data_IF_580965150317
#
_entry.id   IF_580965150317
#
_cell.length_a   1.000
_cell.length_b   1.000
_cell.length_c   1.000
_cell.angle_alpha   90.00
_cell.angle_beta   90.00
_cell.angle_gamma   90.00
#
_symmetry.space_group_name_H-M   'P 1'
#
loop_
_entity.id
_entity.type
_entity.pdbx_description
1 polymer ?
#
# COMPACT_ATOMS: atom_id res chain seq x y z
N UNK A 1 -8.53 -9.98 -28.57
CA UNK A 1 -7.60 -10.32 -26.88
C UNK A 1 -6.96 -8.22 -26.79
N UNK A 2 -7.05 -7.68 -25.90
CA UNK A 2 -6.26 -6.96 -25.79
C UNK A 2 -4.89 -6.78 -24.94
N UNK A 3 -3.31 -7.05 -26.11
CA UNK A 3 -2.39 -7.08 -24.91
C UNK A 3 -1.78 -5.47 -24.59
N UNK A 4 -2.25 -5.13 -23.68
CA UNK A 4 -1.58 -3.73 -23.34
C UNK A 4 0.01 -3.94 -23.20
N UNK A 5 0.55 -2.94 -23.78
CA UNK A 5 1.48 -2.15 -24.12
C UNK A 5 2.58 -1.79 -23.33
N UNK A 6 3.09 -2.46 -22.50
CA UNK A 6 4.00 -2.25 -21.24
C UNK A 6 4.61 -1.13 -21.29
N UNK A 7 4.31 0.03 -20.85
CA UNK A 7 5.19 1.02 -21.11
C UNK A 7 6.82 0.85 -20.74
N UNK A 8 8.04 1.21 -21.29
CA UNK A 8 8.78 0.89 -20.92
C UNK A 8 9.46 1.45 -19.55
N UNK A 9 9.12 0.81 -18.46
CA UNK A 9 9.78 0.91 -16.34
C UNK A 9 11.38 1.17 -16.97
N UNK A 10 11.89 2.34 -17.08
CA UNK A 10 12.84 2.49 -16.74
C UNK A 10 13.50 2.90 -15.35
N UNK A 11 13.24 1.92 -14.68
CA UNK A 11 13.99 2.01 -13.66
C UNK A 11 15.32 1.65 -13.07
N UNK A 12 16.32 2.77 -12.14
CA UNK A 12 17.46 2.63 -12.17
C UNK A 12 17.89 2.02 -10.82
N UNK A 13 18.55 1.11 -10.38
CA UNK A 13 19.09 0.51 -9.45
C UNK A 13 19.97 1.52 -8.54
N UNK A 14 20.12 2.32 -7.60
CA UNK A 14 20.84 2.68 -6.84
C UNK A 14 22.56 2.17 -6.65
N UNK A 15 23.64 2.43 -6.97
CA UNK A 15 24.93 1.80 -6.49
C UNK A 15 24.62 1.32 -5.23
N UNK A 16 24.12 1.88 -4.00
CA UNK A 16 23.76 0.97 -2.35
C UNK A 16 22.48 0.25 -2.57
N UNK A 17 21.89 -0.23 -3.85
CA UNK A 17 20.78 -1.01 -3.70
C UNK A 17 19.55 -0.66 -3.38
N UNK A 18 18.35 -1.40 -3.27
CA UNK A 18 16.93 -1.11 -2.87
C UNK A 18 16.45 -2.39 -1.76
N UNK A 19 15.44 -2.08 -1.05
CA UNK A 19 14.55 -3.34 -0.64
C UNK A 19 13.68 -3.50 -1.68
N UNK A 20 13.87 -4.48 -2.57
CA UNK A 20 13.40 -4.63 -3.69
C UNK A 20 11.79 -5.29 -3.04
N UNK A 21 11.75 -5.88 -1.77
CA UNK A 21 10.07 -6.55 -1.63
C UNK A 21 8.92 -5.38 -1.18
N UNK A 22 9.68 -4.22 -0.61
CA UNK A 22 8.92 -3.00 -0.63
C UNK A 22 9.02 -2.16 -1.12
N UNK A 23 9.60 -2.18 -2.61
CA UNK A 23 9.27 -0.99 -3.30
C UNK A 23 8.15 -1.75 -4.46
N UNK A 24 8.51 -3.07 -4.49
CA UNK A 24 7.65 -4.01 -5.20
C UNK A 24 5.84 -3.28 -4.96
N UNK A 25 5.61 -3.94 -3.77
CA UNK A 25 4.55 -3.75 -2.76
C UNK A 25 3.86 -2.42 -2.71
N UNK A 26 4.79 -1.45 -2.57
CA UNK A 26 4.31 0.07 -2.92
C UNK A 26 3.62 0.11 -4.55
N UNK A 27 4.63 -0.23 -5.10
CA UNK A 27 4.01 -0.19 -6.90
C UNK A 27 3.09 -1.33 -7.22
N UNK A 28 2.71 -2.17 -6.32
CA UNK A 28 1.36 -3.00 -6.57
C UNK A 28 0.37 -2.30 -5.64
N UNK A 29 0.47 -1.60 -4.64
CA UNK A 29 -0.62 -0.87 -4.03
C UNK A 29 -1.12 0.20 -4.73
N UNK A 30 -0.03 1.13 -5.70
CA UNK A 30 -0.38 2.33 -5.90
C UNK A 30 -1.37 1.57 -7.06
N UNK A 31 -1.21 0.48 -7.95
CA UNK A 31 -1.72 -0.01 -9.18
C UNK A 31 -3.16 -0.68 -9.00
N UNK A 32 -3.07 -1.40 -8.02
CA UNK A 32 -3.93 -1.81 -7.36
C UNK A 32 -5.29 -0.72 -6.86
N UNK A 33 -4.92 0.32 -6.43
CA UNK A 33 -5.92 1.81 -6.01
C UNK A 33 -6.63 1.88 -7.22
N UNK A 34 -5.23 2.30 -7.93
CA UNK A 34 -6.05 3.30 -9.35
C UNK A 34 -6.62 2.25 -10.40
N UNK A 35 -6.88 1.05 -10.44
CA UNK A 35 -7.54 0.02 -11.42
C UNK A 35 -8.86 0.16 -10.72
N UNK A 36 -8.75 0.28 -9.11
CA UNK A 36 -10.25 0.13 -8.77
C UNK A 36 -11.00 1.22 -8.53
N UNK A 37 -10.03 2.61 -8.64
CA UNK A 37 -10.71 4.09 -9.17
C UNK A 37 -11.28 3.89 -10.55
N UNK A 38 -10.51 3.73 -11.13
CA UNK A 38 -10.81 3.39 -12.80
C UNK A 38 -11.94 3.17 -13.03
N UNK A 39 -12.51 1.97 -12.38
CA UNK A 39 -13.24 1.25 -12.34
C UNK A 39 -14.60 1.07 -11.51
N UNK A 40 -14.58 2.04 -10.92
CA UNK A 40 -15.62 2.43 -9.89
C UNK A 40 -15.55 1.57 -8.87
N UNK A 41 -14.90 1.20 -8.25
CA UNK A 41 -14.75 0.08 -7.31
C UNK A 41 -14.93 -1.65 -7.73
N UNK A 42 -15.18 -1.91 -8.94
CA UNK A 42 -15.73 -2.90 -9.84
C UNK A 42 -14.32 -4.12 -9.68
N UNK A 43 -14.72 -4.62 -8.13
CA UNK A 43 -13.30 -5.51 -8.39
C UNK A 43 -12.91 -6.48 -9.99
N UNK A 44 -14.09 -6.88 -10.56
CA UNK A 44 -13.83 -7.89 -11.43
C UNK A 44 -12.72 -7.02 -12.94
N UNK A 45 -13.68 -5.83 -13.20
CA UNK A 45 -12.99 -5.22 -14.22
C UNK A 45 -11.66 -4.28 -13.55
N UNK A 46 -11.09 -4.32 -12.33
CA UNK A 46 -9.55 -3.56 -11.87
C UNK A 46 -9.07 -5.15 -11.83
N UNK A 47 -9.32 -6.47 -11.70
CA UNK A 47 -8.32 -7.58 -12.13
C UNK A 47 -8.28 -7.54 -13.63
N UNK A 48 -9.47 -7.25 -15.01
CA UNK A 48 -9.25 -7.56 -16.17
C UNK A 48 -8.52 -6.33 -16.60
N UNK A 49 -8.49 -4.80 -16.14
CA UNK A 49 -7.53 -3.69 -16.50
C UNK A 49 -5.92 -4.38 -15.86
N UNK A 50 -5.58 -4.59 -15.20
CA UNK A 50 -4.77 -5.01 -14.37
C UNK A 50 -4.01 -6.08 -15.28
N UNK A 51 -4.68 -7.21 -16.42
CA UNK A 51 -4.15 -8.39 -16.93
C UNK A 51 -4.09 -8.94 -15.44
N UNK A 52 -4.63 -9.47 -14.79
CA UNK A 52 -4.42 -10.51 -13.76
C UNK A 52 -5.74 -11.24 -13.36
N UNK A 53 -5.61 -12.36 -12.77
CA UNK A 53 -6.75 -13.33 -12.57
C UNK A 53 -7.66 -12.22 -10.91
N UNK A 54 -9.08 -12.71 -11.24
CA UNK A 54 -9.56 -12.67 -10.22
C UNK A 54 -9.14 -12.84 -9.28
N UNK A 55 -8.96 -13.67 -9.40
CA UNK A 55 -8.59 -14.68 -7.92
C UNK A 55 -7.05 -14.26 -7.46
N UNK A 56 -6.14 -13.49 -8.16
CA UNK A 56 -5.03 -13.03 -7.94
C UNK A 56 -5.52 -11.49 -7.25
N UNK A 57 -6.24 -11.04 -7.95
CA UNK A 57 -6.93 -9.64 -7.27
C UNK A 57 -6.91 -9.71 -5.64
N UNK A 58 -8.07 -10.80 -5.69
CA UNK A 58 -8.81 -10.87 -4.13
C UNK A 58 -8.03 -10.86 -2.99
N UNK A 59 -6.56 -11.91 -3.24
CA UNK A 59 -5.75 -12.55 -2.68
C UNK A 59 -4.75 -10.89 -2.13
N UNK A 60 -4.48 -10.15 -3.36
CA UNK A 60 -3.61 -8.83 -2.90
C UNK A 60 -4.29 -7.67 -1.96
N UNK A 61 -5.89 -7.86 -2.54
CA UNK A 61 -6.61 -6.67 -1.88
C UNK A 61 -6.53 -7.33 -0.23
N UNK A 62 -6.88 -8.69 0.10
CA UNK A 62 -7.04 -8.92 1.45
C UNK A 62 -5.65 -8.50 2.06
N UNK A 63 -4.53 -8.69 1.44
CA UNK A 63 -3.39 -8.47 2.10
C UNK A 63 -3.27 -6.88 2.35
N UNK A 64 -3.44 -6.10 1.58
CA UNK A 64 -2.92 -4.98 1.48
C UNK A 64 -3.99 -4.29 2.73
N UNK A 65 -5.74 -5.04 2.90
CA UNK A 65 -6.25 -4.28 3.58
C UNK A 65 -6.12 -4.64 5.09
N UNK A 66 -5.33 -5.59 5.44
CA UNK A 66 -4.68 -6.22 6.70
C UNK A 66 -3.65 -5.79 7.46
N UNK A 67 -3.08 -5.31 5.84
CA UNK A 67 -1.96 -4.25 6.23
C UNK A 67 -1.92 -2.70 6.69
N UNK A 68 -3.50 -2.59 5.88
CA UNK A 68 -4.02 -0.98 6.54
C UNK A 68 -4.17 -0.95 8.08
N UNK A 69 -5.04 -1.89 8.48
CA UNK A 69 -5.69 -1.77 9.83
C UNK A 69 -4.04 -2.36 10.68
N UNK A 70 -3.83 -3.25 10.41
CA UNK A 70 -1.89 -2.96 11.36
C UNK A 70 -0.99 -1.48 11.51
N UNK A 71 -1.41 -0.67 10.73
CA UNK A 71 -0.67 0.53 10.01
C UNK A 71 -1.73 1.87 11.13
N UNK A 72 -2.77 1.39 10.77
CA UNK A 72 -4.06 2.34 11.72
C UNK A 72 -3.91 2.51 12.99
N UNK A 73 -4.14 0.70 13.45
CA UNK A 73 -3.54 0.17 14.95
C UNK A 73 -2.32 0.67 15.24
N UNK A 74 -1.53 0.68 15.34
CA UNK A 74 0.15 1.59 15.28
C UNK A 74 0.31 2.79 15.29
N UNK A 75 -0.92 3.43 14.26
CA UNK A 75 -0.73 5.27 14.86
C UNK A 75 -1.91 5.65 15.89
N UNK A 76 -2.89 4.65 15.76
CA UNK A 76 -3.29 5.36 16.99
C UNK A 76 -2.42 4.71 18.15
N UNK A 77 -2.47 3.78 18.74
CA UNK A 77 -1.29 3.60 19.73
C UNK A 77 0.05 4.41 19.70
N UNK A 78 0.20 5.13 19.22
CA UNK A 78 1.59 5.82 18.36
C UNK A 78 0.79 7.37 19.02
N UNK A 79 -0.27 7.61 18.83
CA UNK A 79 -0.82 9.30 19.13
C UNK A 79 -0.94 9.01 20.43
N UNK A 80 -1.65 7.92 20.89
CA UNK A 80 -2.29 7.99 22.54
C UNK A 80 -0.82 7.94 23.51
N UNK A 81 0.60 7.12 23.10
CA UNK A 81 1.62 7.32 23.59
C UNK A 81 1.83 8.66 23.44
N UNK A 82 2.18 9.66 23.00
CA UNK A 82 2.81 11.04 22.35
C UNK A 82 1.56 11.61 23.25
N UNK A 83 0.40 11.75 23.82
CA UNK A 83 -0.51 12.14 24.47
C UNK A 83 -0.10 12.03 26.14
N UNK A 84 0.26 11.06 26.34
CA UNK A 84 0.40 10.69 27.68
C UNK A 84 1.55 11.07 28.16
N UNK A 85 2.89 10.94 27.56
CA UNK A 85 4.35 11.72 27.65
C UNK A 85 4.13 13.30 28.15
N UNK A 86 3.08 14.22 27.39
CA UNK A 86 3.18 15.23 27.66
C UNK A 86 2.48 16.10 28.91
N UNK A 87 1.82 15.30 29.70
CA UNK A 87 1.11 15.41 31.09
C UNK A 87 1.91 15.61 32.47
N UNK A 88 3.30 15.53 32.54
CA UNK A 88 3.87 16.14 33.84
C UNK A 88 4.47 17.40 33.53
N UNK A 89 3.92 18.18 34.44
CA UNK A 89 4.24 19.66 34.59
C UNK A 89 5.51 18.90 35.17
N UNK A 90 7.02 20.32 35.35
CA UNK A 90 8.09 20.13 36.36
C UNK A 90 7.68 20.35 37.92
N UNK A 91 7.12 19.61 38.63
CA UNK A 91 6.83 20.26 39.50
C UNK A 91 8.70 20.22 40.28
N UNK A 92 8.59 21.71 40.72
CA UNK A 92 9.86 22.29 41.72
C UNK A 92 10.38 21.25 42.80
N UNK A 93 11.65 21.17 42.75
CA UNK A 93 12.36 21.36 44.49
C UNK A 93 13.65 20.92 43.90
#
# INVERSE_FOLDING_TARGET
>A
GLTPSLPPVAAILPDEGCDLDRVLAQTERRLMSQALERTGGVRKAAAELLGITFRSLRYRLAKLDMERSRREEASEEASEEASEITAEPPTEE
#
